data_IF_696306527780
#
_entry.id   IF_696306527780
#
_cell.length_a   1.000
_cell.length_b   1.000
_cell.length_c   1.000
_cell.angle_alpha   90.00
_cell.angle_beta   90.00
_cell.angle_gamma   90.00
#
_symmetry.space_group_name_H-M   'P 1'
#
loop_
_entity.id
_entity.type
_entity.pdbx_description
1 polymer ?
#
# COMPACT_ATOMS: atom_id res chain seq x y z
N UNK A 1 -15.74 -10.01 -52.76
CA UNK A 1 -15.06 -9.95 -54.16
C UNK A 1 -14.46 -8.49 -54.42
N UNK A 2 -12.56 -8.89 -54.78
CA UNK A 2 -12.08 -7.88 -55.11
C UNK A 2 -11.92 -7.78 -57.09
N UNK A 3 -11.43 -5.84 -57.47
CA UNK A 3 -10.26 -6.48 -57.78
C UNK A 3 -9.23 -5.35 -57.91
N UNK A 4 -8.25 -5.12 -58.60
CA UNK A 4 -7.22 -5.93 -59.36
C UNK A 4 -5.64 -5.92 -59.42
N UNK A 5 -4.72 -6.73 -60.15
CA UNK A 5 -3.41 -6.94 -59.76
C UNK A 5 -2.91 -5.58 -60.76
N UNK A 6 -1.33 -5.18 -60.72
CA UNK A 6 -0.40 -6.21 -61.09
C UNK A 6 1.00 -6.05 -60.29
N UNK A 7 1.82 -6.98 -61.17
CA UNK A 7 3.81 -6.70 -60.02
C UNK A 7 4.48 -6.64 -61.46
N UNK A 8 5.54 -6.21 -60.65
CA UNK A 8 7.26 -6.31 -61.43
C UNK A 8 8.23 -6.86 -60.93
N UNK A 9 9.16 -7.20 -61.16
CA UNK A 9 10.44 -8.46 -60.98
C UNK A 9 11.54 -8.20 -61.31
N UNK A 10 12.15 -8.13 -60.06
CA UNK A 10 13.71 -8.98 -59.88
C UNK A 10 14.89 -7.96 -60.33
N UNK A 11 15.69 -7.29 -60.05
CA UNK A 11 17.21 -8.56 -59.79
C UNK A 11 18.21 -8.10 -58.60
N UNK A 12 19.10 -9.05 -58.41
CA UNK A 12 20.31 -9.27 -57.93
C UNK A 12 21.58 -9.02 -58.44
N UNK A 13 22.65 -7.46 -57.65
CA UNK A 13 24.06 -8.16 -58.04
C UNK A 13 24.73 -7.21 -57.07
N UNK A 14 25.75 -7.84 -56.33
CA UNK A 14 27.25 -7.79 -55.97
C UNK A 14 28.33 -8.08 -56.95
N UNK A 15 29.53 -7.69 -56.85
CA UNK A 15 30.46 -7.21 -55.84
C UNK A 15 31.39 -6.00 -55.66
N UNK A 16 32.56 -6.43 -55.58
CA UNK A 16 34.09 -5.94 -55.68
C UNK A 16 34.61 -4.44 -56.37
N UNK A 17 35.49 -4.20 -55.45
CA UNK A 17 36.79 -4.25 -54.70
C UNK A 17 38.22 -3.22 -55.04
N UNK A 18 38.87 -3.71 -53.77
CA UNK A 18 40.26 -3.06 -54.06
C UNK A 18 40.75 -1.69 -53.15
N UNK A 19 41.36 -1.81 -51.94
CA UNK A 19 42.92 -1.81 -51.51
C UNK A 19 43.66 -0.30 -52.37
N UNK A 20 44.99 -0.23 -51.78
CA UNK A 20 46.16 -1.16 -50.89
C UNK A 20 46.53 -0.12 -49.38
N UNK A 21 47.24 -0.23 -48.58
CA UNK A 21 48.66 -1.05 -49.25
C UNK A 21 49.11 -1.62 -47.63
N UNK A 22 49.99 -2.44 -47.15
CA UNK A 22 50.92 -2.99 -46.05
C UNK A 22 52.32 -2.37 -46.45
N UNK A 23 53.55 -2.73 -45.54
CA UNK A 23 53.73 -4.28 -44.63
C UNK A 23 54.38 -4.01 -43.73
N UNK A 24 54.93 -5.21 -43.38
CA UNK A 24 56.08 -6.02 -42.14
C UNK A 24 56.94 -5.66 -41.10
N UNK A 25 57.36 -5.97 -39.92
CA UNK A 25 57.98 -7.88 -39.83
C UNK A 25 58.65 -7.69 -38.63
N UNK A 26 58.85 -8.95 -37.57
CA UNK A 26 59.12 -9.72 -37.57
C UNK A 26 59.40 -10.57 -36.11
N UNK A 27 59.41 -11.87 -35.71
CA UNK A 27 60.00 -12.70 -34.60
C UNK A 27 59.91 -12.05 -33.01
N UNK A 28 60.01 -12.81 -31.96
CA UNK A 28 60.33 -14.40 -31.91
C UNK A 28 60.38 -14.96 -30.60
N UNK A 29 60.39 -16.20 -30.35
CA UNK A 29 59.77 -16.89 -29.65
C UNK A 29 61.21 -17.59 -28.66
N UNK A 30 60.79 -18.30 -26.95
CA UNK A 30 61.06 -19.35 -26.51
C UNK A 30 60.61 -19.13 -24.96
N UNK A 31 60.70 -20.65 -24.04
CA UNK A 31 61.46 -21.84 -24.03
C UNK A 31 60.11 -22.39 -23.24
N UNK A 32 59.67 -23.63 -23.60
CA UNK A 32 59.92 -25.28 -22.82
C UNK A 32 60.06 -25.60 -21.43
N UNK A 33 59.13 -26.90 -21.57
CA UNK A 33 58.71 -27.60 -20.59
C UNK A 33 59.11 -28.02 -18.91
N UNK A 34 58.99 -28.97 -18.20
CA UNK A 34 59.24 -29.92 -17.36
C UNK A 34 58.22 -29.11 -16.16
N UNK A 35 58.16 -29.74 -14.70
CA UNK A 35 58.15 -31.11 -14.78
C UNK A 35 57.07 -32.07 -14.04
N UNK A 36 56.72 -33.06 -13.87
CA UNK A 36 55.73 -33.73 -13.07
C UNK A 36 56.16 -34.20 -11.54
N UNK A 37 56.25 -34.26 -10.73
CA UNK A 37 56.52 -34.86 -9.39
C UNK A 37 55.15 -35.08 -8.14
N UNK A 38 54.94 -36.40 -8.00
CA UNK A 38 53.96 -37.00 -6.55
C UNK A 38 55.03 -37.28 -5.33
N UNK A 39 54.16 -36.40 -4.32
CA UNK A 39 54.27 -37.13 -3.05
C UNK A 39 53.22 -37.57 -2.32
N UNK A 40 52.43 -38.47 -1.73
CA UNK A 40 51.78 -38.63 -0.75
C UNK A 40 52.46 -38.72 0.21
N UNK A 41 51.90 -38.33 1.65
CA UNK A 41 51.44 -38.98 2.77
C UNK A 41 51.03 -37.79 4.15
N UNK A 42 49.79 -38.65 4.15
CA UNK A 42 49.67 -38.97 5.79
C UNK A 42 49.65 -37.75 6.88
N UNK A 43 48.36 -37.15 7.13
CA UNK A 43 47.60 -37.77 8.22
C UNK A 43 48.04 -37.65 10.08
N UNK A 44 47.17 -36.36 10.48
CA UNK A 44 47.39 -36.44 12.01
C UNK A 44 45.62 -35.39 12.13
N UNK A 45 44.71 -36.20 13.01
CA UNK A 45 43.75 -35.64 13.51
C UNK A 45 43.46 -34.90 14.67
N UNK A 46 42.90 -34.15 15.20
CA UNK A 46 41.93 -33.44 16.04
C UNK A 46 41.02 -32.77 15.98
N UNK A 47 40.28 -32.91 16.18
CA UNK A 47 38.33 -32.08 16.53
C UNK A 47 38.44 -31.86 17.76
N UNK A 48 37.79 -30.54 18.04
CA UNK A 48 37.31 -30.56 19.58
C UNK A 48 37.06 -28.44 19.63
N UNK A 49 36.06 -28.04 18.96
CA UNK A 49 36.22 -27.01 18.74
C UNK A 49 34.47 -26.31 18.99
N UNK A 50 33.55 -27.12 17.99
CA UNK A 50 32.33 -26.45 17.50
C UNK A 50 31.07 -27.68 18.02
N UNK A 51 31.04 -28.41 19.50
CA UNK A 51 30.13 -29.32 19.70
C UNK A 51 29.40 -27.82 20.76
N UNK A 52 30.10 -27.34 21.29
CA UNK A 52 29.46 -27.06 22.74
C UNK A 52 28.63 -25.54 22.78
N UNK A 53 28.64 -24.91 21.79
CA UNK A 53 28.13 -23.62 21.72
C UNK A 53 26.73 -23.97 20.20
N UNK A 54 26.20 -25.10 20.66
CA UNK A 54 24.84 -25.66 20.15
C UNK A 54 24.22 -25.84 21.10
N UNK A 55 24.14 -26.47 22.42
CA UNK A 55 22.81 -27.22 23.33
C UNK A 55 23.16 -26.15 24.25
N UNK A 56 23.83 -24.70 24.34
CA UNK A 56 22.94 -23.08 25.39
C UNK A 56 22.23 -22.46 24.37
N UNK A 57 21.64 -22.91 23.01
CA UNK A 57 21.20 -22.35 21.90
C UNK A 57 19.56 -22.39 22.35
N UNK A 58 19.24 -23.77 22.66
CA UNK A 58 17.72 -24.30 22.83
C UNK A 58 16.94 -24.30 23.69
N UNK A 59 17.82 -23.57 24.90
CA UNK A 59 16.62 -23.25 26.26
C UNK A 59 16.33 -22.25 26.04
N UNK A 60 16.20 -21.30 24.84
CA UNK A 60 15.85 -20.37 24.69
C UNK A 60 13.93 -19.47 24.87
N UNK A 61 13.44 -20.29 25.79
CA UNK A 61 12.15 -20.25 25.75
C UNK A 61 10.81 -20.29 24.41
N UNK A 62 10.96 -21.00 23.37
CA UNK A 62 9.28 -20.96 23.74
C UNK A 62 8.80 -20.86 24.95
N UNK A 63 7.95 -20.22 25.13
CA UNK A 63 7.29 -19.87 25.72
C UNK A 63 5.64 -20.65 25.51
N UNK A 64 5.58 -21.92 26.23
CA UNK A 64 3.98 -22.71 25.68
C UNK A 64 3.15 -21.68 25.93
N UNK A 65 2.31 -21.57 24.75
CA UNK A 65 0.94 -20.25 24.54
C UNK A 65 0.23 -21.23 25.44
N UNK A 66 -0.05 -20.58 26.65
CA UNK A 66 -1.32 -20.87 28.34
C UNK A 66 -2.35 -21.27 27.32
N UNK A 67 -2.50 -22.56 27.58
CA UNK A 67 -3.99 -23.35 26.51
C UNK A 67 -5.29 -22.48 27.15
N UNK A 68 -5.32 -22.07 28.07
CA UNK A 68 -6.41 -21.36 29.42
C UNK A 68 -6.36 -19.75 28.84
N UNK A 69 -5.58 -19.04 28.00
CA UNK A 69 -5.30 -17.88 27.70
C UNK A 69 -6.59 -17.91 26.68
N UNK A 70 -7.30 -16.55 27.29
CA UNK A 70 -8.37 -15.89 26.24
C UNK A 70 -7.76 -15.64 24.76
N UNK A 71 -8.00 -15.79 23.83
CA UNK A 71 -7.72 -15.39 22.66
C UNK A 71 -7.36 -13.89 22.58
N UNK A 72 -6.12 -13.41 21.75
CA UNK A 72 -6.24 -12.24 21.60
C UNK A 72 -7.36 -11.20 20.61
N UNK A 73 -7.93 -10.30 21.36
CA UNK A 73 -9.14 -9.50 21.20
C UNK A 73 -8.84 -9.16 19.71
N UNK A 74 -8.24 -9.06 19.00
CA UNK A 74 -7.64 -8.60 17.39
C UNK A 74 -7.54 -9.71 16.31
N UNK A 75 -7.47 -11.13 17.29
CA UNK A 75 -7.29 -12.50 16.53
C UNK A 75 -8.72 -12.44 15.59
N UNK A 76 -8.44 -13.11 14.39
CA UNK A 76 -9.33 -12.83 13.36
C UNK A 76 -8.61 -14.53 12.67
N UNK A 77 -9.79 -14.56 12.06
CA UNK A 77 -9.80 -15.77 11.26
C UNK A 77 -8.70 -16.03 9.68
N UNK A 78 -8.50 -17.24 8.90
CA UNK A 78 -6.97 -16.63 7.87
C UNK A 78 -7.64 -16.36 6.78
N UNK A 79 -6.83 -15.59 6.30
CA UNK A 79 -7.19 -14.59 4.92
C UNK A 79 -7.39 -16.15 3.70
N UNK A 80 -8.01 -16.42 3.52
CA UNK A 80 -8.28 -17.04 2.53
C UNK A 80 -9.67 -17.05 1.67
N UNK A 81 -10.93 -16.59 2.30
CA UNK A 81 -12.32 -16.13 2.29
C UNK A 81 -12.95 -15.60 2.62
N UNK A 82 -13.72 -14.83 2.41
CA UNK A 82 -14.05 -13.84 3.00
C UNK A 82 -15.45 -14.14 3.75
N UNK A 83 -16.24 -14.27 4.73
CA UNK A 83 -17.54 -14.58 5.70
C UNK A 83 -18.75 -13.83 4.01
N UNK A 84 -19.47 -14.83 4.12
CA UNK A 84 -21.05 -14.80 3.42
C UNK A 84 -21.91 -14.68 3.95
N UNK A 85 -22.54 -14.85 5.13
CA UNK A 85 -22.87 -13.72 5.75
C UNK A 85 -22.54 -12.76 6.89
N UNK A 86 -22.77 -11.21 5.96
CA UNK A 86 -22.83 -10.17 6.73
C UNK A 86 -23.21 -8.73 7.11
N UNK A 87 -23.86 -9.05 8.20
CA UNK A 87 -24.70 -7.81 8.66
C UNK A 87 -24.00 -6.56 9.26
N UNK A 88 -24.24 -5.71 8.74
CA UNK A 88 -23.83 -4.27 9.66
C UNK A 88 -24.93 -3.27 9.82
N UNK A 89 -25.08 -2.64 11.02
CA UNK A 89 -25.86 -1.29 11.26
C UNK A 89 -26.19 -0.52 10.26
N UNK A 90 -27.62 -0.80 10.14
CA UNK A 90 -27.99 0.39 9.17
C UNK A 90 -27.70 1.50 8.95
N UNK A 91 -27.30 2.37 7.52
CA UNK A 91 -26.88 3.56 7.31
C UNK A 91 -27.98 4.68 8.06
N UNK A 92 -27.51 5.43 8.83
CA UNK A 92 -28.83 6.60 9.16
C UNK A 92 -29.22 7.16 8.22
N UNK A 93 -30.64 8.20 8.64
CA UNK A 93 -31.06 9.11 7.33
C UNK A 93 -30.44 9.96 7.20
N UNK A 94 -30.16 10.70 6.32
CA UNK A 94 -29.85 11.79 6.40
C UNK A 94 -28.27 11.53 5.91
N UNK A 95 -27.81 10.62 6.40
CA UNK A 95 -25.93 10.29 6.47
C UNK A 95 -25.56 10.29 5.31
N UNK A 96 -24.28 10.17 5.04
CA UNK A 96 -23.45 9.61 3.96
C UNK A 96 -22.44 8.76 4.62
N UNK A 97 -22.44 7.47 3.81
CA UNK A 97 -21.07 6.23 4.28
C UNK A 97 -20.17 6.31 3.37
N UNK A 98 -19.01 6.60 3.55
CA UNK A 98 -17.67 6.45 3.20
C UNK A 98 -17.08 5.32 3.72
N UNK A 99 -16.41 4.68 2.73
CA UNK A 99 -15.75 3.03 3.00
C UNK A 99 -14.06 3.10 2.67
N UNK A 100 -13.38 2.54 3.04
CA UNK A 100 -12.14 2.60 2.31
C UNK A 100 -11.64 0.84 2.31
N UNK A 101 -11.04 0.54 1.49
CA UNK A 101 -10.04 -0.81 1.74
C UNK A 101 -8.97 -0.80 1.00
N UNK A 102 -7.46 -0.98 1.75
CA UNK A 102 -6.61 -2.01 0.77
C UNK A 102 -7.15 -3.31 0.54
N UNK A 103 -7.43 -3.65 -0.92
CA UNK A 103 -7.93 -4.97 -1.51
C UNK A 103 -6.44 -5.48 -1.73
N UNK A 104 -5.52 -5.30 -1.77
CA UNK A 104 -4.46 -5.81 -2.55
C UNK A 104 -4.54 -6.85 -3.81
N UNK A 105 -5.23 -5.70 -4.65
CA UNK A 105 -5.39 -6.45 -6.05
C UNK A 105 -6.74 -6.84 -6.18
N UNK A 106 -7.48 -6.38 -6.79
CA UNK A 106 -9.06 -6.73 -7.49
C UNK A 106 -9.30 -8.01 -7.90
N UNK A 107 -8.10 -8.41 -8.80
CA UNK A 107 -8.56 -9.51 -9.19
C UNK A 107 -8.43 -10.84 -8.12
N UNK A 108 -7.57 -10.87 -6.73
CA UNK A 108 -7.34 -11.45 -6.25
C UNK A 108 -8.49 -11.73 -4.82
N UNK A 109 -9.28 -10.08 -4.57
CA UNK A 109 -10.31 -9.84 -4.07
C UNK A 109 -11.25 -10.38 -4.22
N UNK A 110 -11.81 -10.35 -5.48
CA UNK A 110 -12.74 -10.69 -6.13
C UNK A 110 -13.04 -12.63 -6.27
N UNK A 111 -11.77 -13.05 -6.36
CA UNK A 111 -11.87 -14.71 -6.41
C UNK A 111 -12.26 -14.82 -5.03
N UNK A 112 -12.12 -14.16 -3.60
CA UNK A 112 -12.06 -14.30 -2.25
C UNK A 112 -13.16 -13.72 -2.13
N UNK A 113 -14.88 -13.43 -2.81
CA UNK A 113 -15.88 -13.04 -2.22
C UNK A 113 -15.75 -11.37 -1.95
N UNK A 114 -14.93 -10.58 -2.51
CA UNK A 114 -15.12 -8.99 -2.54
C UNK A 114 -16.78 -8.50 -2.29
N UNK A 115 -17.77 -9.29 -3.54
CA UNK A 115 -18.97 -8.39 -4.01
C UNK A 115 -19.57 -8.84 -2.51
N UNK A 116 -19.02 -9.62 -1.69
CA UNK A 116 -20.39 -9.74 -0.44
C UNK A 116 -19.96 -8.76 0.74
N UNK A 117 -18.78 -8.07 0.69
CA UNK A 117 -18.54 -6.71 1.61
C UNK A 117 -19.28 -5.83 0.63
N UNK A 118 -19.52 -5.38 -0.70
CA UNK A 118 -19.43 -4.65 -1.22
C UNK A 118 -21.34 -4.31 -1.02
N UNK A 119 -22.01 -5.40 -1.49
CA UNK A 119 -23.21 -5.40 -0.96
C UNK A 119 -23.59 -5.60 0.19
N UNK A 120 -23.02 -5.87 1.01
CA UNK A 120 -23.42 -5.48 2.69
C UNK A 120 -22.94 -3.92 3.56
N UNK A 121 -21.95 -3.65 2.69
CA UNK A 121 -21.76 -2.48 3.45
C UNK A 121 -22.54 -1.25 2.62
N UNK A 122 -23.03 -1.54 1.82
CA UNK A 122 -23.42 -0.22 0.66
C UNK A 122 -23.29 0.96 0.90
N UNK A 123 -21.73 1.50 0.69
CA UNK A 123 -21.19 2.52 1.28
C UNK A 123 -21.63 3.32 -0.29
N UNK A 124 -22.33 4.71 0.01
CA UNK A 124 -22.22 5.78 -1.07
C UNK A 124 -21.01 5.95 -1.61
N UNK A 125 -20.05 5.92 -1.18
CA UNK A 125 -18.48 6.09 -1.54
C UNK A 125 -17.56 4.96 -1.05
N UNK A 126 -16.73 4.06 -2.05
CA UNK A 126 -16.12 3.43 -1.57
C UNK A 126 -14.64 3.42 -2.49
N UNK A 127 -13.48 3.73 -1.73
CA UNK A 127 -12.19 3.97 -2.09
C UNK A 127 -11.57 2.27 -1.55
N UNK A 128 -11.06 2.07 -2.73
CA UNK A 128 -10.05 1.10 -3.09
C UNK A 128 -8.57 1.27 -3.55
N UNK A 129 -7.94 1.05 -2.47
CA UNK A 129 -6.35 0.97 -2.72
C UNK A 129 -5.62 -0.29 -2.94
N UNK A 130 -4.28 -0.17 -3.42
CA UNK A 130 -3.76 -1.66 -4.03
C UNK A 130 -4.77 -2.29 -5.21
N UNK A 131 -5.18 -1.38 -6.06
CA UNK A 131 -5.96 -2.46 -6.63
C UNK A 131 -5.44 -3.13 -7.41
N UNK A 132 -4.30 -2.80 -8.32
CA UNK A 132 -3.48 -3.86 -9.28
C UNK A 132 -4.03 -3.91 -10.37
N UNK A 133 -4.77 -3.17 -10.78
CA UNK A 133 -5.60 -3.60 -12.43
C UNK A 133 -4.27 -2.44 -13.47
N UNK A 134 -4.41 -3.33 -14.50
CA UNK A 134 -3.53 -2.27 -15.57
C UNK A 134 -4.60 -1.63 -17.06
N UNK A 135 -5.88 -1.86 -16.35
CA UNK A 135 -7.06 -0.63 -17.49
C UNK A 135 -7.94 -0.47 -16.46
N UNK A 136 -8.85 0.15 -16.80
CA UNK A 136 -10.32 0.27 -15.48
C UNK A 136 -11.16 -1.24 -16.00
N UNK A 137 -11.32 -1.73 -14.87
CA UNK A 137 -12.32 -2.85 -14.47
C UNK A 137 -13.48 -2.81 -14.78
N UNK A 138 -13.67 -3.61 -16.06
CA UNK A 138 -15.40 -4.05 -16.20
C UNK A 138 -15.88 -5.17 -14.75
N UNK A 139 -16.01 -4.28 -13.84
CA UNK A 139 -16.73 -5.17 -12.61
C UNK A 139 -18.48 -5.34 -12.83
N UNK A 140 -19.55 -6.06 -12.62
CA UNK A 140 -20.67 -5.96 -12.77
C UNK A 140 -20.81 -5.52 -11.18
N UNK A 141 -20.45 -5.89 -10.13
CA UNK A 141 -20.58 -5.52 -8.80
C UNK A 141 -20.46 -3.81 -8.62
N UNK A 142 -19.22 -3.48 -9.13
CA UNK A 142 -18.91 -1.96 -9.06
C UNK A 142 -19.97 -0.73 -9.86
N UNK A 143 -19.49 -1.62 -11.47
CA UNK A 143 -20.83 -1.16 -12.27
C UNK A 143 -21.85 -0.51 -12.21
N UNK A 144 -22.91 -1.70 -11.55
CA UNK A 144 -24.09 -1.41 -11.40
C UNK A 144 -24.62 -0.60 -10.04
N UNK A 145 -23.70 -0.54 -9.18
CA UNK A 145 -23.42 0.17 -7.85
C UNK A 145 -23.17 1.69 -7.98
N UNK A 146 -22.16 1.91 -8.56
CA UNK A 146 -21.37 3.18 -8.52
C UNK A 146 -21.08 4.04 -9.82
N UNK A 147 -22.37 4.77 -10.32
CA UNK A 147 -22.57 5.08 -11.42
C UNK A 147 -21.00 6.64 -12.12
N UNK A 148 -20.38 6.75 -10.45
CA UNK A 148 -19.03 7.56 -11.35
C UNK A 148 -18.01 6.75 -10.40
N UNK A 149 -16.97 6.33 -11.42
CA UNK A 149 -16.07 5.65 -11.15
C UNK A 149 -14.44 6.36 -11.62
N UNK A 150 -13.35 6.67 -10.73
CA UNK A 150 -12.45 7.51 -10.73
C UNK A 150 -10.99 6.76 -10.62
N UNK A 151 -10.35 5.82 -11.46
CA UNK A 151 -9.33 4.98 -11.29
C UNK A 151 -8.07 5.50 -11.93
N UNK A 152 -6.91 5.89 -10.66
CA UNK A 152 -5.55 6.16 -10.87
C UNK A 152 -4.79 4.69 -11.05
N UNK A 153 -4.05 4.34 -12.03
CA UNK A 153 -3.72 3.36 -12.59
C UNK A 153 -1.96 3.38 -12.85
N UNK A 154 -1.04 3.02 -11.90
CA UNK A 154 -0.03 2.90 -11.46
C UNK A 154 0.88 2.99 -13.46
N UNK A 155 1.91 3.05 -13.59
CA UNK A 155 2.15 3.02 -14.91
C UNK A 155 3.36 1.16 -15.15
N UNK A 156 3.71 1.18 -13.60
CA UNK A 156 4.36 -0.39 -13.29
C UNK A 156 2.89 -1.37 -13.46
N UNK A 157 3.19 -2.34 -14.47
CA UNK A 157 1.69 -3.25 -14.17
C UNK A 157 1.84 -3.98 -13.00
N UNK A 158 0.78 -4.00 -12.28
CA UNK A 158 0.34 -5.02 -11.74
C UNK A 158 0.73 -4.24 -10.27
N UNK A 159 1.28 -3.22 -10.12
CA UNK A 159 1.78 -2.45 -8.80
C UNK A 159 0.79 -1.38 -8.87
N UNK A 160 0.98 -0.63 -7.10
CA UNK A 160 -0.36 0.24 -6.60
C UNK A 160 -1.75 0.32 -6.92
N UNK A 161 -2.62 1.26 -7.68
CA UNK A 161 -3.38 1.82 -7.89
C UNK A 161 -4.44 2.00 -7.07
N UNK A 162 -5.44 3.38 -6.91
CA UNK A 162 -6.11 3.50 -6.17
C UNK A 162 -7.47 3.59 -7.12
N UNK A 163 -8.73 4.04 -6.40
CA UNK A 163 -9.81 3.69 -7.10
C UNK A 163 -10.78 4.79 -6.18
N UNK A 164 -11.80 5.79 -6.43
CA UNK A 164 -13.19 6.23 -5.58
C UNK A 164 -14.19 5.75 -6.81
N UNK A 165 -15.30 5.30 -5.77
CA UNK A 165 -16.27 4.36 -6.67
C UNK A 165 -17.57 5.31 -5.71
N UNK A 166 -18.26 6.05 -6.43
CA UNK A 166 -19.31 6.88 -5.97
C UNK A 166 -20.34 7.14 -6.70
N UNK A 167 -21.81 6.81 -5.83
CA UNK A 167 -23.21 6.64 -5.87
C UNK A 167 -23.40 8.32 -6.24
N UNK A 168 -22.78 9.16 -5.92
CA UNK A 168 -23.01 11.23 -5.65
C UNK A 168 -21.62 11.39 -7.22
N UNK A 169 -22.35 12.38 -7.61
CA UNK A 169 -21.89 13.15 -8.51
C UNK A 169 -20.49 13.83 -8.19
N UNK A 170 -19.56 13.44 -8.65
CA UNK A 170 -18.52 14.81 -8.12
C UNK A 170 -18.73 16.01 -8.89
N UNK A 171 -18.53 17.08 -8.56
CA UNK A 171 -17.86 18.68 -9.33
C UNK A 171 -16.82 18.18 -10.13
N UNK A 172 -16.16 18.09 -9.60
CA UNK A 172 -14.03 17.91 -10.11
C UNK A 172 -13.32 17.00 -9.65
N UNK A 173 -12.79 16.58 -10.30
CA UNK A 173 -11.96 15.25 -10.26
C UNK A 173 -10.34 15.35 -10.70
N UNK A 174 -9.19 15.34 -9.37
CA UNK A 174 -7.96 15.35 -9.71
C UNK A 174 -7.14 14.22 -9.28
N UNK A 175 -6.08 13.77 -9.97
CA UNK A 175 -5.28 12.37 -9.60
C UNK A 175 -3.98 12.90 -9.55
N UNK A 176 -3.52 14.26 -9.80
CA UNK A 176 -1.93 14.76 -9.23
C UNK A 176 -1.65 15.25 -7.63
N UNK A 177 -0.46 15.09 -7.50
CA UNK A 177 0.12 15.77 -6.28
C UNK A 177 0.51 17.16 -6.50
N UNK A 178 0.70 18.06 -6.55
CA UNK A 178 1.09 19.66 -6.83
C UNK A 178 2.35 20.05 -6.35
N UNK A 179 3.22 20.15 -7.22
CA UNK A 179 4.24 20.32 -6.36
C UNK A 179 5.88 19.27 -6.36
N UNK A 180 4.98 18.19 -6.68
CA UNK A 180 5.61 16.84 -6.70
C UNK A 180 6.66 16.61 -7.68
N UNK A 181 8.12 16.54 -7.71
CA UNK A 181 8.87 16.50 -8.74
C UNK A 181 8.87 15.42 -9.50
N UNK A 182 8.49 14.23 -9.47
CA UNK A 182 7.94 12.61 -10.08
C UNK A 182 6.35 12.89 -10.57
N UNK A 183 5.86 12.88 -11.19
CA UNK A 183 4.52 12.39 -11.40
C UNK A 183 3.76 11.00 -11.71
N UNK A 184 5.38 10.02 -11.91
CA UNK A 184 5.05 8.52 -12.32
C UNK A 184 5.26 8.09 -10.84
N UNK A 185 5.80 8.70 -9.93
CA UNK A 185 5.65 8.21 -8.31
C UNK A 185 4.25 8.44 -7.61
N UNK A 186 3.61 9.53 -7.93
CA UNK A 186 2.14 9.71 -7.61
C UNK A 186 0.88 9.11 -8.22
N UNK A 187 1.08 8.20 -10.41
CA UNK A 187 0.37 7.64 -10.43
C UNK A 187 0.22 6.72 -9.97
N UNK A 188 -1.37 6.12 -9.91
CA UNK A 188 -2.12 5.32 -8.66
C UNK A 188 -1.82 5.21 -7.28
N UNK A 189 -1.60 6.34 -7.06
CA UNK A 189 -1.44 6.83 -5.02
C UNK A 189 -2.69 7.75 -5.12
N UNK A 190 -3.50 8.53 -5.72
CA UNK A 190 -4.18 9.45 -5.42
C UNK A 190 -5.54 9.76 -6.12
N UNK A 191 -6.27 10.35 -5.92
CA UNK A 191 -7.82 10.72 -6.03
C UNK A 191 -8.57 11.84 -5.47
N UNK A 192 -8.71 12.67 -5.92
CA UNK A 192 -8.80 13.88 -5.27
C UNK A 192 -10.48 14.29 -5.69
N UNK A 193 -11.42 13.69 -5.40
CA UNK A 193 -12.89 14.31 -5.58
C UNK A 193 -13.40 15.80 -5.19
N UNK A 194 -14.07 16.53 -5.77
CA UNK A 194 -14.49 17.34 -4.83
C UNK A 194 -16.35 17.84 -4.50
N UNK A 195 -16.93 17.54 -3.96
CA UNK A 195 -18.60 18.01 -3.90
C UNK A 195 -18.32 18.77 -3.51
N UNK A 196 -20.22 19.29 -2.75
CA UNK A 196 -20.20 20.84 -2.59
C UNK A 196 -20.15 21.53 -1.12
N UNK A 197 -19.84 20.79 -0.29
CA UNK A 197 -19.70 21.29 1.19
C UNK A 197 -18.15 20.23 1.50
N UNK A 198 -17.58 19.85 0.30
CA UNK A 198 -16.27 19.05 0.84
C UNK A 198 -15.39 18.70 -0.15
N UNK A 199 -14.16 18.51 -0.36
CA UNK A 199 -12.95 18.01 -0.79
C UNK A 199 -12.84 16.08 -0.49
N UNK A 200 -12.91 15.25 -1.17
CA UNK A 200 -12.46 13.81 -0.42
C UNK A 200 -11.18 13.30 -1.35
N UNK A 201 -10.49 13.39 -0.69
CA UNK A 201 -8.90 12.01 -0.94
C UNK A 201 -8.61 10.72 -0.64
N UNK A 202 -9.06 10.30 -1.69
CA UNK A 202 -8.36 8.95 -1.29
C UNK A 202 -6.56 8.72 -1.77
N UNK A 203 -6.01 7.98 -0.77
CA UNK A 203 -4.34 7.88 -0.98
C UNK A 203 -4.43 6.19 -0.63
N UNK A 204 -3.39 5.81 -1.71
CA UNK A 204 -2.22 5.12 -1.24
C UNK A 204 -1.03 5.62 -1.31
N UNK A 205 -0.39 6.14 0.10
CA UNK A 205 0.69 6.68 0.55
C UNK A 205 1.56 5.73 -0.04
N UNK A 206 2.94 6.21 0.10
CA UNK A 206 4.31 5.76 -0.34
C UNK A 206 4.65 5.15 0.73
N UNK A 207 5.19 3.44 0.85
CA UNK A 207 5.27 2.74 1.79
C UNK A 207 7.17 3.21 1.86
N UNK A 208 7.44 3.44 3.41
CA UNK A 208 9.06 3.38 3.31
C UNK A 208 10.01 1.66 3.07
N UNK A 209 9.28 1.07 2.68
CA UNK A 209 9.90 -0.52 1.96
C UNK A 209 10.99 -1.02 2.87
N UNK A 210 10.96 -2.53 2.59
CA UNK A 210 11.60 -3.15 3.99
C UNK A 210 13.15 -2.95 3.66
N UNK A 211 13.53 -2.32 4.93
CA UNK A 211 15.13 -1.49 5.08
C UNK A 211 15.10 -0.22 5.14
N UNK A 212 13.89 0.45 5.07
CA UNK A 212 13.52 1.75 5.17
C UNK A 212 14.00 2.52 3.69
N UNK A 213 14.22 1.64 2.59
CA UNK A 213 14.71 1.74 1.38
C UNK A 213 14.27 3.04 0.62
N UNK A 214 13.00 3.33 0.75
CA UNK A 214 11.95 3.87 -0.40
C UNK A 214 11.36 5.33 1.19
N UNK A 215 12.03 5.39 2.18
CA UNK A 215 11.38 6.36 3.30
C UNK A 215 11.82 7.68 2.43
N UNK A 216 12.60 8.21 1.67
CA UNK A 216 13.07 9.80 1.47
C UNK A 216 11.70 9.90 0.60
N UNK A 217 11.40 9.00 -0.49
CA UNK A 217 10.70 9.16 -1.88
C UNK A 217 8.95 9.26 -0.40
N UNK A 218 8.91 8.64 0.78
CA UNK A 218 7.77 8.64 1.60
C UNK A 218 7.97 10.16 1.90
N UNK A 219 9.10 10.69 2.45
CA UNK A 219 9.31 11.97 2.65
C UNK A 219 8.85 12.99 1.96
N UNK A 220 9.03 13.24 1.03
CA UNK A 220 8.99 13.52 -0.22
C UNK A 220 7.27 13.66 -0.79
N UNK A 221 7.09 12.77 -0.55
CA UNK A 221 5.42 12.32 -1.01
C UNK A 221 4.84 13.32 -0.15
N UNK A 222 5.17 13.24 1.70
CA UNK A 222 4.28 14.06 2.99
C UNK A 222 4.32 15.50 2.69
N UNK A 223 5.53 15.84 2.02
CA UNK A 223 5.69 17.11 2.14
C UNK A 223 5.22 18.01 1.15
N UNK A 224 4.50 17.20 -0.17
CA UNK A 224 3.64 18.16 -0.84
C UNK A 224 2.29 17.74 -0.58
N UNK A 225 1.95 16.60 -0.14
CA UNK A 225 0.80 16.28 0.65
C UNK A 225 0.52 17.02 1.00
N UNK A 226 1.02 17.33 2.73
CA UNK A 226 0.61 18.64 3.55
C UNK A 226 0.74 19.69 2.99
N UNK A 227 1.63 20.12 2.02
CA UNK A 227 1.06 21.37 0.96
C UNK A 227 -0.45 21.52 0.64
N UNK A 228 -0.54 20.77 -0.32
CA UNK A 228 -2.10 20.49 -0.78
C UNK A 228 -3.31 19.70 -0.18
N UNK A 229 -3.17 19.13 0.37
CA UNK A 229 -4.77 19.27 1.56
C UNK A 229 -4.74 20.74 2.44
N UNK A 230 -3.69 21.34 2.75
CA UNK A 230 -3.84 22.32 3.30
C UNK A 230 -4.78 23.76 2.24
N UNK A 231 -3.79 23.46 0.82
CA UNK A 231 -4.63 24.15 -0.20
C UNK A 231 -5.93 23.78 -0.54
N UNK A 232 -6.79 22.70 0.14
CA UNK A 232 -7.65 22.82 -0.13
C UNK A 232 -8.84 22.89 0.83
N UNK A 233 -8.14 22.76 2.42
CA UNK A 233 -8.84 23.13 3.07
C UNK A 233 -8.80 24.70 3.13
N UNK A 234 -7.90 25.55 2.74
CA UNK A 234 -7.90 26.62 2.46
C UNK A 234 -9.47 26.89 1.90
N UNK A 235 -10.40 26.10 0.82
CA UNK A 235 -11.19 26.40 0.16
C UNK A 235 -12.44 25.44 0.45
N UNK A 236 -12.71 24.58 0.73
CA UNK A 236 -13.48 23.01 1.82
C UNK A 236 -13.22 22.58 2.43
N UNK A 237 -13.85 22.42 3.45
CA UNK A 237 -13.58 20.97 4.14
C UNK A 237 -12.78 19.55 3.68
N UNK A 238 -11.82 19.17 3.84
CA UNK A 238 -11.58 18.16 3.39
C UNK A 238 -11.88 16.83 4.00
N UNK A 239 -11.80 15.52 3.40
CA UNK A 239 -11.90 14.20 3.69
C UNK A 239 -10.99 13.02 3.00
N UNK A 240 -9.52 12.83 4.10
CA UNK A 240 -8.79 12.22 3.77
C UNK A 240 -8.79 10.41 4.58
N UNK A 241 -8.78 9.84 3.60
CA UNK A 241 -8.79 8.25 3.79
C UNK A 241 -7.91 7.41 2.72
N UNK A 242 -8.09 6.19 2.50
CA UNK A 242 -6.66 5.15 2.28
C UNK A 242 -5.94 4.49 3.36
N UNK A 243 -5.33 3.75 2.30
CA UNK A 243 -4.17 3.53 3.62
C UNK A 243 -2.45 4.41 3.38
N UNK A 244 -2.64 5.06 4.46
CA UNK A 244 -1.80 6.04 4.72
C UNK A 244 -0.40 5.74 5.00
N UNK A 245 0.06 4.13 4.83
CA UNK A 245 1.30 2.98 5.58
C UNK A 245 1.80 3.82 6.52
N UNK A 246 1.32 4.43 7.65
CA UNK A 246 1.40 4.83 9.09
C UNK A 246 0.69 4.38 9.97
N UNK A 247 1.16 4.21 10.97
CA UNK A 247 0.67 3.42 12.40
C UNK A 247 1.50 4.96 13.48
N UNK A 248 0.65 5.82 13.76
CA UNK A 248 0.75 7.55 14.40
C UNK A 248 1.21 7.18 16.20
N UNK A 249 1.03 6.12 16.50
CA UNK A 249 1.42 5.85 18.25
C UNK A 249 1.73 4.64 18.30
N UNK A 250 2.04 4.14 19.47
CA UNK A 250 2.64 3.10 19.77
C UNK A 250 1.31 1.93 20.76
N UNK A 251 0.10 2.62 20.37
CA UNK A 251 -1.12 2.16 20.53
C UNK A 251 -1.72 1.44 19.17
N UNK A 252 -0.72 2.32 18.01
CA UNK A 252 -1.92 1.80 16.50
C UNK A 252 -0.76 0.43 15.74
N UNK A 253 -0.16 -0.09 16.79
CA UNK A 253 0.38 -1.63 16.09
C UNK A 253 1.14 -2.30 17.53
N UNK A 254 0.89 -3.56 16.87
CA UNK A 254 1.93 -4.85 18.12
C UNK A 254 3.16 -4.54 18.43
N UNK A 255 3.98 -4.84 19.46
CA UNK A 255 5.41 -4.70 19.29
C UNK A 255 6.05 -3.84 19.10
N UNK A 256 5.65 -2.19 19.54
CA UNK A 256 5.93 -1.37 19.28
C UNK A 256 7.47 -0.58 19.37
N UNK A 257 7.98 -1.03 20.47
CA UNK A 257 9.30 -1.16 21.15
C UNK A 257 10.04 -1.82 19.99
N UNK A 258 10.30 -3.18 19.41
CA UNK A 258 10.80 -3.55 18.35
C UNK A 258 10.50 -3.08 17.02
N UNK A 259 9.22 -2.26 16.18
CA UNK A 259 9.16 -1.91 15.23
C UNK A 259 9.84 -0.74 15.10
N UNK A 260 9.90 0.51 15.77
CA UNK A 260 11.03 1.71 16.39
C UNK A 260 11.78 2.24 15.03
N UNK A 261 11.51 2.73 14.15
CA UNK A 261 13.26 3.47 13.35
C UNK A 261 13.23 2.18 12.91
N UNK A 262 12.80 1.08 12.26
CA UNK A 262 13.27 -0.54 12.17
C UNK A 262 12.51 -1.01 10.97
N UNK A 263 10.97 -0.82 11.19
CA UNK A 263 9.86 -1.32 10.30
C UNK A 263 9.21 0.15 9.71
N UNK A 264 9.12 0.17 8.26
CA UNK A 264 7.87 1.48 7.55
C UNK A 264 6.75 1.19 8.08
N UNK A 265 6.03 2.25 8.16
CA UNK A 265 4.85 2.59 9.09
C UNK A 265 4.95 3.40 10.22
N UNK A 266 6.27 2.86 10.81
CA UNK A 266 6.49 3.06 12.78
C UNK A 266 8.17 3.94 12.47
N UNK A 267 8.25 4.39 11.83
CA UNK A 267 9.57 5.58 12.31
C UNK A 267 9.43 7.13 12.37
N UNK A 268 10.45 7.75 13.04
CA UNK A 268 10.17 9.03 13.21
C UNK A 268 9.58 10.29 12.42
N UNK A 269 10.29 9.63 11.42
CA UNK A 269 10.08 10.59 10.34
C UNK A 269 8.76 10.56 9.94
N UNK A 270 7.74 8.93 9.65
CA UNK A 270 6.94 8.77 9.05
C UNK A 270 5.73 9.53 10.59
N UNK A 271 5.99 9.16 11.52
CA UNK A 271 4.66 9.41 12.89
C UNK A 271 4.60 11.35 12.80
N UNK A 272 5.91 11.45 13.01
CA UNK A 272 5.72 12.97 12.73
C UNK A 272 5.64 13.82 11.95
N UNK A 273 5.85 13.03 10.72
CA UNK A 273 4.75 13.98 9.13
C UNK A 273 3.91 13.84 9.66
N UNK A 274 3.39 12.84 10.08
CA UNK A 274 1.69 12.50 9.88
C UNK A 274 1.06 13.57 10.92
N UNK A 275 1.83 13.81 12.04
CA UNK A 275 1.46 14.23 13.14
C UNK A 275 1.58 16.09 12.86
N UNK A 276 2.44 16.22 12.10
CA UNK A 276 2.12 17.56 11.73
C UNK A 276 1.04 17.81 10.40
N UNK A 277 0.88 17.03 9.66
CA UNK A 277 -0.35 17.07 8.69
C UNK A 277 -1.01 17.23 9.40
N UNK A 278 -1.45 16.96 10.24
CA UNK A 278 -2.81 16.85 11.74
C UNK A 278 -2.62 18.01 12.61
N UNK A 279 -1.70 18.15 12.72
CA UNK A 279 -1.31 19.58 13.29
C UNK A 279 0.02 20.58 13.21
N UNK A 280 0.07 21.09 12.14
CA UNK A 280 1.08 22.48 12.38
C UNK A 280 1.48 23.09 13.36
N UNK A 281 3.04 23.00 13.19
CA UNK A 281 3.74 23.81 14.59
C UNK A 281 4.58 24.76 13.83
N UNK A 282 4.61 26.19 14.58
CA UNK A 282 5.88 27.12 14.30
C UNK A 282 4.83 28.32 13.62
N UNK A 283 5.09 29.03 12.83
CA UNK A 283 4.49 30.37 12.33
C UNK A 283 3.04 30.06 11.90
N UNK A 284 2.67 28.63 11.25
CA UNK A 284 1.47 28.06 10.70
C UNK A 284 0.94 27.60 11.68
N UNK A 285 0.80 27.63 13.37
CA UNK A 285 0.43 27.07 14.18
C UNK A 285 -1.21 27.77 14.24
N UNK A 286 -1.62 28.60 13.67
CA UNK A 286 -2.70 29.24 13.11
C UNK A 286 -3.87 28.61 12.72
N UNK A 287 -3.31 27.30 11.41
CA UNK A 287 -3.79 27.05 10.62
C UNK A 287 -4.80 25.70 11.02
N UNK A 288 -6.19 25.42 10.36
CA UNK A 288 -7.25 24.43 11.10
C UNK A 288 -6.63 23.50 10.53
N UNK A 289 -6.99 22.33 11.84
CA UNK A 289 -6.42 21.22 11.95
C UNK A 289 -7.47 20.66 11.41
N UNK A 290 -6.59 19.05 11.56
CA UNK A 290 -7.04 17.86 10.96
C UNK A 290 -7.88 16.72 12.13
N UNK A 291 -8.40 16.02 11.75
CA UNK A 291 -8.09 15.35 13.36
C UNK A 291 -8.34 13.29 12.56
N UNK A 292 -7.88 12.32 13.54
CA UNK A 292 -8.00 10.97 13.09
C UNK A 292 -8.90 10.42 13.61
N UNK A 293 -10.56 10.63 12.70
CA UNK A 293 -11.48 10.07 13.34
C UNK A 293 -11.52 8.89 14.42
N UNK A 294 -10.88 7.70 13.69
CA UNK A 294 -10.90 6.53 14.42
C UNK A 294 -10.13 6.99 15.98
N UNK A 295 -8.95 7.30 16.08
CA UNK A 295 -8.26 7.81 16.90
C UNK A 295 -8.32 8.65 18.38
N UNK A 296 -9.81 9.65 17.93
CA UNK A 296 -10.62 10.82 18.57
C UNK A 296 -11.34 9.59 19.34
N UNK A 297 -12.39 8.92 18.66
CA UNK A 297 -13.98 8.16 19.04
C UNK A 297 -13.09 7.10 19.75
N UNK A 298 -11.64 6.34 19.75
CA UNK A 298 -11.31 4.89 20.43
C UNK A 298 -10.08 5.57 20.96
N UNK A 299 -9.79 6.17 22.12
CA UNK A 299 -8.64 7.17 22.45
C UNK A 299 -7.53 5.96 23.11
N UNK A 300 -8.01 5.09 23.51
CA UNK A 300 -7.13 3.98 23.85
C UNK A 300 -6.70 2.58 23.60
N UNK A 301 -8.31 2.47 22.52
CA UNK A 301 -8.17 1.04 22.16
C UNK A 301 -7.05 1.13 21.50
N UNK A 302 -6.57 -0.38 20.87
CA UNK A 302 -5.66 -1.69 20.16
C UNK A 302 -6.07 -1.90 19.19
N UNK A 303 -6.77 -1.82 18.33
CA UNK A 303 -7.54 -2.04 16.92
C UNK A 303 -6.32 -1.82 15.91
N UNK A 304 -6.61 -2.99 15.01
CA UNK A 304 -6.20 -2.59 13.48
C UNK A 304 -6.48 -3.30 12.10
N UNK A 305 -6.38 -2.78 10.94
CA UNK A 305 -6.16 -2.51 9.95
C UNK A 305 -5.82 -3.70 9.38
N UNK A 306 -4.20 -3.73 9.13
CA UNK A 306 -3.04 -4.65 8.58
C UNK A 306 -2.79 -5.66 9.62
N UNK A 307 -3.30 -6.81 9.18
CA UNK A 307 -1.77 -8.11 9.88
C UNK A 307 -1.22 -9.11 8.70
N UNK A 308 0.13 -8.73 8.53
CA UNK A 308 0.70 -9.85 7.72
C UNK A 308 0.39 -10.81 7.94
N UNK A 309 0.91 -11.79 6.82
CA UNK A 309 0.64 -12.70 6.29
C UNK A 309 2.02 -13.58 6.79
N UNK A 310 2.95 -13.07 6.72
CA UNK A 310 4.03 -13.49 7.54
C UNK A 310 3.75 -13.80 9.26
N UNK A 311 4.19 -15.37 9.57
CA UNK A 311 4.30 -16.22 10.80
C UNK A 311 2.40 -15.61 11.36
N UNK A 312 1.61 -15.62 10.69
CA UNK A 312 0.16 -15.90 11.10
C UNK A 312 -0.14 -14.55 12.35
N UNK A 313 0.23 -13.36 11.65
CA UNK A 313 -0.38 -12.32 12.47
C UNK A 313 -1.68 -12.15 12.71
N UNK A 314 -3.07 -12.18 11.58
CA UNK A 314 -3.99 -12.05 11.84
C UNK A 314 -4.32 -12.89 12.55
N UNK A 315 -4.01 -14.10 13.21
CA UNK A 315 -4.42 -15.55 13.78
C UNK A 315 -4.01 -15.20 15.74
N UNK A 316 -3.22 -14.35 15.70
CA UNK A 316 -2.56 -13.79 16.57
C UNK A 316 -2.81 -12.30 16.92
N UNK A 317 -3.50 -11.66 16.41
CA UNK A 317 -4.20 -10.50 16.77
C UNK A 317 -2.57 -9.27 16.74
N UNK A 318 -1.55 -9.91 16.08
CA UNK A 318 -0.33 -8.82 15.57
C UNK A 318 -0.67 -7.82 14.40
N UNK A 319 -1.01 -7.00 14.69
CA UNK A 319 -1.85 -6.39 13.56
C UNK A 319 -1.27 -4.49 13.80
N UNK A 320 -1.86 -3.47 12.49
CA UNK A 320 -1.18 -2.46 12.77
C UNK A 320 -2.09 -1.64 12.05
N UNK A 321 -2.74 -0.35 12.48
CA UNK A 321 -3.81 0.33 12.24
C UNK A 321 -2.89 1.28 11.07
N UNK A 322 -3.12 1.31 9.76
CA UNK A 322 -2.83 1.70 8.97
C UNK A 322 -3.63 2.58 8.08
N UNK A 323 -4.60 1.85 8.03
CA UNK A 323 -5.77 2.98 7.26
C UNK A 323 -6.65 3.69 8.01
N UNK A 324 -7.31 4.87 8.07
CA UNK A 324 -7.84 5.64 8.54
C UNK A 324 -8.77 6.28 8.28
N UNK A 325 -9.57 7.47 8.58
CA UNK A 325 -10.03 8.69 8.32
C UNK A 325 -9.64 9.79 8.92
N UNK A 326 -9.15 10.63 8.06
CA UNK A 326 -8.77 12.43 9.01
C UNK A 326 -9.69 13.08 7.94
N UNK A 327 -9.95 14.06 8.57
CA UNK A 327 -11.05 15.16 8.49
C UNK A 327 -10.27 16.47 8.86
N UNK A 328 -10.80 17.73 8.05
CA UNK A 328 -11.08 18.78 9.04
C UNK A 328 -11.74 19.13 10.23
N UNK A 329 -11.11 19.56 11.34
CA UNK A 329 -11.64 20.12 12.36
C UNK A 329 -13.53 20.34 12.17
N UNK A 330 -13.47 20.67 11.19
CA UNK A 330 -15.09 21.59 10.71
C UNK A 330 -15.84 20.67 10.54
N UNK A 331 -15.10 19.32 10.03
CA UNK A 331 -16.60 18.36 9.72
C UNK A 331 -16.54 17.16 11.10
N UNK A 332 -15.68 17.56 11.93
CA UNK A 332 -15.76 16.81 13.62
C UNK A 332 -17.22 16.62 13.71
N UNK A 333 -18.17 17.29 14.01
CA UNK A 333 -19.52 17.33 14.78
C UNK A 333 -20.43 16.85 13.75
N UNK A 334 -19.91 16.99 12.65
CA UNK A 334 -20.98 15.30 11.19
C UNK A 334 -20.66 14.45 11.71
N UNK A 335 -19.12 14.09 11.97
CA UNK A 335 -18.98 12.65 12.26
C UNK A 335 -20.20 11.96 12.97
N UNK A 336 -21.06 10.69 12.74
CA UNK A 336 -21.42 10.16 13.69
C UNK A 336 -20.79 8.68 14.13
N UNK A 337 -19.79 8.44 13.12
CA UNK A 337 -19.57 6.90 12.91
C UNK A 337 -18.36 6.56 12.39
N UNK A 338 -16.88 6.38 13.03
CA UNK A 338 -15.88 5.45 12.67
C UNK A 338 -15.56 4.29 12.69
N UNK A 339 -15.49 3.30 11.87
CA UNK A 339 -15.45 1.74 12.40
C UNK A 339 -14.35 1.25 11.48
N UNK A 340 -13.91 -0.05 12.47
CA UNK A 340 -12.97 -0.78 11.68
C UNK A 340 -13.72 -2.12 11.54
N UNK A 341 -13.80 -2.75 10.31
CA UNK A 341 -14.90 -3.73 9.77
C UNK A 341 -13.86 -5.11 10.16
N UNK A 342 -13.24 -5.75 11.55
CA UNK A 342 -12.39 -6.27 11.63
C UNK A 342 -12.89 -7.61 11.11
N UNK A 343 -14.19 -8.24 11.23
CA UNK A 343 -14.84 -9.57 10.50
C UNK A 343 -15.07 -9.76 9.39
N UNK A 344 -14.06 -8.35 8.29
CA UNK A 344 -14.12 -8.72 6.98
C UNK A 344 -12.66 -9.13 6.91
N UNK A 345 -12.18 -10.26 6.81
CA UNK A 345 -11.42 -11.26 7.06
C UNK A 345 -10.82 -11.39 5.22
N UNK A 346 -10.47 -12.65 5.19
CA UNK A 346 -9.99 -13.23 4.06
C UNK A 346 -9.32 -12.97 2.70
N UNK A 347 -10.00 -11.61 2.17
CA UNK A 347 -9.65 -10.82 0.27
C UNK A 347 -8.78 -10.53 0.41
N UNK A 348 -7.82 -9.51 1.85
CA UNK A 348 -7.01 -8.65 1.55
C UNK A 348 -6.12 -9.24 3.32
N UNK A 349 -4.61 -8.94 3.51
CA UNK A 349 -4.51 -8.96 4.73
C UNK A 349 -4.63 -7.28 5.34
N UNK A 350 -5.35 -6.02 4.90
CA UNK A 350 -6.04 -5.23 5.02
C UNK A 350 -7.91 -5.65 5.60
N UNK A 351 -8.32 -4.69 6.69
CA UNK A 351 -9.92 -4.85 6.71
C UNK A 351 -10.17 -3.27 6.28
N UNK A 352 -11.35 -2.92 5.75
CA UNK A 352 -12.12 -1.82 5.52
C UNK A 352 -12.02 -1.06 6.65
N UNK A 353 -11.95 0.27 6.39
CA UNK A 353 -12.65 0.85 7.40
C UNK A 353 -13.86 2.23 6.67
N UNK A 354 -14.54 2.31 7.77
CA UNK A 354 -15.88 2.95 7.16
C UNK A 354 -16.23 4.66 8.45
N UNK A 355 -16.86 5.65 7.66
CA UNK A 355 -16.60 6.48 7.90
C UNK A 355 -18.15 7.03 8.02
N UNK A 356 -19.13 7.45 8.82
CA UNK A 356 -20.36 7.77 8.58
C UNK A 356 -20.62 9.55 9.11
N UNK A 357 -20.99 10.41 7.99
CA UNK A 357 -21.32 11.62 8.52
C UNK A 357 -22.36 12.47 7.92
N UNK A 358 -22.76 13.05 9.20
CA UNK A 358 -24.62 13.99 8.65
C UNK A 358 -24.32 14.42 7.64
N UNK A 359 -25.52 15.08 6.84
CA UNK A 359 -25.56 15.61 5.60
C UNK A 359 -25.03 15.30 4.35
N UNK A 360 -25.12 16.15 3.69
CA UNK A 360 -24.97 16.38 1.79
C UNK A 360 -23.59 16.58 1.66
N UNK A 361 -22.22 15.80 0.75
CA UNK A 361 -20.94 16.05 0.91
C UNK A 361 -21.09 17.06 -0.50
#
# INVERSE_FOLDING_TARGET
MPPKRAASSKRKVEPLSQSEEDPESDAGSSHSDAERATKKRKTAAKPKAKAQAKEKAAAAKTKARDPDASPDPNAQPTNKVLPVDISFPPKAAGTVRIATWNICGLAAAQKKGFKYYVEAEDADILILTETKVNNEPVDPALTQRYPHRHWTISDKKTYSGTAILSKIQPLSVDYTLPGHPDASAVKGRIVTLEFESCYLIGTYVVNAGTGLKTLDAKKEWNKHFELYIRELDKKKPVIWTGDLNVAPTALDLANPKTNWNKTPGYTEAETSSFARILNTSGEEAEAPKFVDVWRKLHPDLRHYTYFSYRFNCREKGLGWRLDTFVVSERLEERVKMCEIRSEIYGASDHCPVVLELDGPL
#
